data_IF_161337861749
#
_entry.id   IF_161337861749
#
_cell.length_a   1.000
_cell.length_b   1.000
_cell.length_c   1.000
_cell.angle_alpha   90.00
_cell.angle_beta   90.00
_cell.angle_gamma   90.00
#
_symmetry.space_group_name_H-M   'P 1'
#
loop_
_entity.id
_entity.type
_entity.pdbx_description
1 polymer ?
#
# COMPACT_ATOMS: atom_id res chain seq x y z
N UNK A 1 -0.57 15.06 13.99
CA UNK A 1 -0.75 16.45 14.31
C UNK A 1 -1.11 16.92 13.32
N UNK A 2 0.38 17.46 12.12
CA UNK A 2 0.13 18.15 11.38
C UNK A 2 -1.28 17.88 10.06
N UNK A 3 -1.48 16.38 9.87
CA UNK A 3 -2.14 15.64 9.12
C UNK A 3 -3.69 16.29 9.65
N UNK A 4 -3.48 15.79 10.67
CA UNK A 4 -5.02 15.77 11.42
C UNK A 4 -5.42 16.87 11.51
N UNK A 5 -4.74 18.01 11.66
CA UNK A 5 -5.09 19.36 11.14
C UNK A 5 -5.46 20.54 10.12
N UNK A 6 -4.45 19.85 9.40
CA UNK A 6 -4.10 20.43 7.78
C UNK A 6 -4.98 19.98 6.67
N UNK A 7 -5.00 18.95 6.53
CA UNK A 7 -5.16 17.89 5.47
C UNK A 7 -5.72 16.53 6.20
N UNK A 8 -6.66 16.73 6.94
CA UNK A 8 -7.96 15.38 7.60
C UNK A 8 -8.10 14.16 6.74
N UNK A 9 -8.04 13.14 7.37
CA UNK A 9 -7.96 11.67 6.30
C UNK A 9 -9.81 11.50 6.75
N UNK A 10 -10.52 11.28 5.82
CA UNK A 10 -11.90 11.10 5.87
C UNK A 10 -12.15 9.25 5.82
N UNK A 11 -12.66 8.71 6.52
CA UNK A 11 -12.99 7.22 6.07
C UNK A 11 -13.72 7.28 4.84
N UNK A 12 -13.04 6.59 4.37
CA UNK A 12 -13.43 5.93 2.44
C UNK A 12 -12.90 7.03 1.40
N UNK A 13 -11.82 7.67 1.90
CA UNK A 13 -11.19 8.76 1.18
C UNK A 13 -10.22 8.02 1.00
N UNK A 14 -9.77 8.50 -0.39
CA UNK A 14 -8.75 8.34 -1.05
C UNK A 14 -7.48 9.42 -0.84
N UNK A 15 -6.42 9.56 -0.70
CA UNK A 15 -5.15 10.14 0.00
C UNK A 15 -4.10 10.15 -0.90
N UNK A 16 -3.48 10.93 -1.35
CA UNK A 16 -1.64 10.76 -2.33
C UNK A 16 -0.86 11.18 -1.48
N UNK A 17 0.07 10.47 -1.33
CA UNK A 17 1.20 10.74 -0.23
C UNK A 17 2.01 11.19 -1.74
N UNK A 18 2.21 12.70 -1.92
CA UNK A 18 3.56 13.11 -2.59
C UNK A 18 4.63 13.33 -2.03
N UNK A 19 6.00 12.59 -2.53
CA UNK A 19 7.12 12.86 -1.70
C UNK A 19 8.19 11.87 -2.32
N UNK A 20 9.36 12.40 -2.17
CA UNK A 20 10.83 11.53 -2.67
C UNK A 20 11.44 11.14 -2.00
N UNK A 21 12.53 10.60 -2.53
CA UNK A 21 13.46 9.42 -1.60
C UNK A 21 13.77 10.35 -0.61
N UNK A 22 14.19 9.39 0.52
CA UNK A 22 14.65 10.24 2.11
C UNK A 22 13.79 11.26 2.87
N UNK A 23 12.05 11.52 2.54
CA UNK A 23 11.94 12.39 3.36
C UNK A 23 10.62 12.23 4.41
N UNK A 24 10.99 10.75 4.68
CA UNK A 24 10.41 9.91 5.72
C UNK A 24 8.91 9.33 5.35
N UNK A 25 8.56 9.01 3.81
CA UNK A 25 7.09 8.38 3.40
C UNK A 25 6.95 7.11 4.17
N UNK A 26 8.10 6.31 4.14
CA UNK A 26 7.44 4.86 4.86
C UNK A 26 7.74 5.06 6.59
N UNK A 27 8.13 6.02 7.59
CA UNK A 27 7.71 6.12 8.83
C UNK A 27 6.28 6.44 8.85
N UNK A 28 6.08 7.64 7.74
CA UNK A 28 4.57 8.12 8.07
C UNK A 28 3.44 6.85 7.76
N UNK A 29 3.80 6.17 6.87
CA UNK A 29 3.05 4.94 6.70
C UNK A 29 2.96 3.64 7.67
N UNK A 30 3.78 3.98 8.11
CA UNK A 30 4.28 2.87 9.71
C UNK A 30 3.33 3.57 10.80
N UNK A 31 3.37 4.56 10.74
CA UNK A 31 2.94 5.72 12.40
C UNK A 31 1.21 5.25 11.67
N UNK A 32 1.07 5.46 10.93
CA UNK A 32 -0.63 5.50 10.40
C UNK A 32 -1.36 4.35 10.11
N UNK A 33 -0.30 3.00 9.80
CA UNK A 33 -0.74 2.06 10.20
C UNK A 33 -1.00 1.43 11.73
N UNK A 34 -0.23 1.84 12.60
CA UNK A 34 -0.14 1.61 13.75
C UNK A 34 -1.06 2.68 14.87
N UNK A 35 -1.73 3.62 13.88
CA UNK A 35 -2.25 4.44 14.53
C UNK A 35 -3.85 3.89 14.47
N UNK A 36 -4.11 3.18 13.11
CA UNK A 36 -5.44 2.57 12.52
C UNK A 36 -5.69 1.21 13.95
N UNK A 37 -4.13 0.57 13.37
CA UNK A 37 -4.70 -0.77 14.63
C UNK A 37 -4.96 -0.14 16.33
N UNK A 38 -4.36 0.60 16.48
CA UNK A 38 -4.63 1.20 18.26
C UNK A 38 -5.66 1.31 18.54
N UNK A 39 -5.81 2.82 17.58
CA UNK A 39 -6.91 3.28 17.75
C UNK A 39 -8.44 3.48 17.72
N UNK A 40 -8.23 2.39 16.28
CA UNK A 40 -10.06 2.24 15.54
C UNK A 40 -10.00 0.87 15.18
N UNK A 41 -9.20 -0.10 15.97
CA UNK A 41 -9.55 -1.61 15.73
C UNK A 41 -9.45 -2.03 14.40
N UNK A 42 -9.02 -1.14 13.74
CA UNK A 42 -9.34 -1.44 12.07
C UNK A 42 -7.70 -2.39 11.26
N UNK A 43 -7.61 -2.74 10.58
CA UNK A 43 -7.09 -3.81 9.81
C UNK A 43 -6.54 -2.49 8.78
N UNK A 44 -4.87 -2.78 8.44
CA UNK A 44 -4.18 -2.48 7.03
C UNK A 44 -3.86 -3.77 6.11
N UNK A 45 -4.22 -3.18 4.91
CA UNK A 45 -3.43 -3.85 3.76
C UNK A 45 -2.42 -2.68 3.12
N UNK A 46 -1.50 -3.42 2.90
CA UNK A 46 0.05 -3.03 2.11
C UNK A 46 0.23 -3.23 0.71
N UNK A 47 0.00 -3.22 -0.28
CA UNK A 47 -0.08 -3.48 -1.58
C UNK A 47 1.69 -2.51 -2.03
N UNK A 48 2.70 -3.74 -2.03
CA UNK A 48 3.72 -3.15 -2.63
C UNK A 48 3.58 -3.12 -4.34
N UNK A 49 3.97 -2.75 -4.66
CA UNK A 49 4.13 -2.40 -6.61
C UNK A 49 4.85 -1.88 -6.69
N UNK A 50 5.90 -3.08 -7.47
CA UNK A 50 7.17 -3.12 -7.98
C UNK A 50 8.26 -2.15 -7.08
N UNK A 51 8.37 -3.18 -5.68
CA UNK A 51 9.16 -2.27 -4.33
C UNK A 51 10.24 -2.90 -4.86
N UNK A 52 11.07 -2.85 -4.38
CA UNK A 52 12.59 -3.47 -4.23
C UNK A 52 12.69 -4.89 -2.80
N UNK A 53 13.29 -5.74 -3.17
CA UNK A 53 13.43 -7.00 -2.54
C UNK A 53 13.50 -6.42 -0.74
N UNK A 54 14.76 -5.79 -1.06
CA UNK A 54 15.42 -5.12 -0.15
C UNK A 54 14.38 -4.17 0.73
N UNK A 55 13.82 -3.34 0.28
CA UNK A 55 12.84 -2.04 0.70
C UNK A 55 11.32 -3.13 1.91
N UNK A 56 11.18 -4.02 0.71
CA UNK A 56 10.03 -4.98 1.27
C UNK A 56 10.25 -5.63 2.87
N UNK A 57 11.95 -6.06 2.38
CA UNK A 57 11.97 -6.84 3.51
C UNK A 57 12.13 -6.02 4.88
N UNK A 58 12.87 -5.09 4.87
CA UNK A 58 12.93 -3.94 5.81
C UNK A 58 11.62 -3.31 6.93
N UNK A 59 10.34 -3.28 5.64
CA UNK A 59 9.40 -3.06 5.72
C UNK A 59 8.37 -4.29 7.07
N UNK A 60 9.04 -5.75 6.22
CA UNK A 60 8.33 -6.67 6.99
C UNK A 60 8.83 -6.77 8.42
N UNK A 61 10.52 -6.64 8.51
CA UNK A 61 11.04 -6.60 10.06
C UNK A 61 10.79 -5.46 10.81
N UNK A 62 10.58 -3.98 10.53
CA UNK A 62 9.74 -2.72 11.07
C UNK A 62 8.33 -3.23 11.32
N UNK A 63 7.60 -3.94 10.33
CA UNK A 63 6.07 -3.94 11.21
C UNK A 63 6.29 -5.12 12.20
N UNK A 64 7.30 -5.88 12.28
CA UNK A 64 7.45 -6.97 13.19
C UNK A 64 8.03 -6.26 14.77
N UNK A 65 8.51 -5.44 14.34
CA UNK A 65 9.21 -5.05 15.94
C UNK A 65 7.85 -4.03 16.61
N UNK A 66 7.36 -3.29 15.43
CA UNK A 66 6.52 -2.53 16.09
C UNK A 66 5.43 -3.33 16.39
N UNK A 67 5.02 -4.55 16.40
CA UNK A 67 3.63 -5.40 16.42
C UNK A 67 2.40 -5.17 16.10
N UNK A 68 2.52 -4.38 14.46
CA UNK A 68 1.31 -4.08 13.96
C UNK A 68 1.79 -5.23 12.69
N UNK A 69 2.20 -6.27 13.02
CA UNK A 69 2.54 -7.00 11.21
C UNK A 69 0.90 -8.14 11.81
N UNK A 70 0.54 -8.36 12.56
CA UNK A 70 -0.78 -9.43 13.58
C UNK A 70 -2.07 -8.32 12.65
N UNK A 71 -1.83 -7.53 12.17
CA UNK A 71 -2.85 -6.63 12.06
C UNK A 71 -2.74 -6.31 10.58
N UNK A 72 -1.88 -6.63 9.41
CA UNK A 72 -1.10 -6.14 8.33
C UNK A 72 -1.64 -6.98 7.59
N UNK A 73 -2.34 -7.26 6.28
CA UNK A 73 -1.72 -7.82 5.18
C UNK A 73 -0.83 -6.83 4.01
N UNK A 74 0.19 -7.87 4.10
CA UNK A 74 1.10 -8.13 3.04
C UNK A 74 0.85 -8.34 1.55
N UNK A 75 0.99 -7.24 0.47
CA UNK A 75 0.89 -8.23 -0.45
C UNK A 75 1.72 -7.86 -1.55
N UNK A 76 2.67 -8.14 -2.11
CA UNK A 76 3.79 -7.59 -2.99
C UNK A 76 3.99 -8.01 -4.28
N UNK A 77 4.47 -7.42 -5.39
CA UNK A 77 4.39 -7.47 -6.41
C UNK A 77 6.35 -7.18 -6.84
N UNK A 78 7.20 -7.56 -6.80
CA UNK A 78 8.61 -6.81 -6.62
C UNK A 78 8.98 -6.46 -7.57
N UNK A 79 10.00 -5.51 -8.25
CA UNK A 79 10.91 -4.98 -9.33
C UNK A 79 10.94 -5.62 -10.52
N UNK A 80 11.39 -7.19 -9.77
CA UNK A 80 12.30 -8.11 -10.73
C UNK A 80 11.04 -9.12 -11.12
N UNK A 81 9.59 -8.54 -10.56
CA UNK A 81 8.70 -9.26 -11.31
C UNK A 81 7.85 -9.07 -13.14
N UNK A 82 7.28 -9.80 -13.49
CA UNK A 82 6.63 -9.38 -15.12
C UNK A 82 5.69 -8.28 -14.53
N UNK A 83 5.61 -7.09 -15.80
CA UNK A 83 5.00 -6.33 -15.43
C UNK A 83 3.19 -6.41 -15.63
N UNK A 84 2.66 -7.78 -15.82
CA UNK A 84 1.77 -8.29 -15.42
C UNK A 84 1.22 -8.62 -13.88
N UNK A 85 2.47 -9.32 -13.63
CA UNK A 85 2.24 -9.41 -12.04
C UNK A 85 2.18 -7.87 -11.55
N UNK A 86 3.11 -6.84 -11.33
CA UNK A 86 2.86 -5.92 -10.97
C UNK A 86 1.75 -4.86 -11.24
N UNK A 87 1.07 -5.18 -12.55
CA UNK A 87 -0.42 -4.76 -12.84
C UNK A 87 -1.75 -4.92 -11.87
N UNK A 88 -1.45 -6.17 -11.65
CA UNK A 88 -2.46 -6.91 -10.38
C UNK A 88 -2.12 -6.95 -8.76
N UNK A 89 -0.97 -7.03 -8.74
CA UNK A 89 -0.44 -6.99 -7.61
C UNK A 89 -1.43 -6.26 -6.62
N UNK A 90 -1.93 -4.82 -6.88
CA UNK A 90 -2.48 -3.36 -6.44
C UNK A 90 -4.05 -4.23 -5.99
N UNK A 91 -4.50 -4.91 -7.27
CA UNK A 91 -5.74 -5.57 -7.37
C UNK A 91 -6.04 -6.57 -6.18
N UNK A 92 -4.86 -7.27 -6.24
CA UNK A 92 -4.50 -8.47 -4.90
C UNK A 92 -5.10 -7.73 -4.08
N UNK A 93 -4.10 -7.01 -3.56
CA UNK A 93 -4.23 -5.79 -2.22
C UNK A 93 -5.58 -5.47 -2.10
N UNK A 94 -6.35 -4.66 -3.13
CA UNK A 94 -7.69 -4.20 -2.55
C UNK A 94 -8.44 -5.36 -2.85
N UNK A 95 -8.28 -6.72 -2.89
CA UNK A 95 -9.57 -7.70 -2.88
C UNK A 95 -9.31 -8.26 -1.40
N UNK A 96 -8.23 -8.19 -0.55
CA UNK A 96 -8.15 -8.62 0.45
C UNK A 96 -8.87 -7.81 1.57
N UNK A 97 -8.57 -6.44 1.03
CA UNK A 97 -8.88 -4.78 1.95
C UNK A 97 -10.71 -4.98 1.54
N UNK A 98 -11.03 -4.93 0.07
CA UNK A 98 -12.62 -5.64 0.50
C UNK A 98 -13.31 -6.40 1.05
N UNK A 99 -12.20 -7.61 1.40
CA UNK A 99 -12.98 -8.63 2.10
C UNK A 99 -12.87 -8.01 3.82
N UNK A 100 -11.91 -7.30 4.27
CA UNK A 100 -12.15 -7.18 5.36
C UNK A 100 -13.00 -6.04 5.89
N UNK A 101 -13.44 -4.98 4.58
CA UNK A 101 -14.33 -4.14 4.88
C UNK A 101 -15.86 -4.24 4.69
N UNK A 102 -16.79 -5.25 3.20
CA UNK A 102 -17.58 -6.09 3.23
C UNK A 102 -17.90 -7.27 4.10
N UNK A 103 -17.03 -8.53 4.85
CA UNK A 103 -17.28 -9.61 5.05
C UNK A 103 -16.92 -9.20 6.56
N UNK A 104 -15.75 -8.55 6.92
CA UNK A 104 -15.15 -8.57 9.06
C UNK A 104 -15.93 -7.52 9.16
N UNK A 105 -16.48 -6.09 8.36
CA UNK A 105 -17.32 -4.81 8.86
C UNK A 105 -16.31 -4.42 9.20
N UNK A 106 -14.78 -4.54 9.12
CA UNK A 106 -14.12 -3.50 9.53
C UNK A 106 -13.31 -2.29 9.38
N UNK A 107 -12.76 -1.22 9.56
CA UNK A 107 -12.31 -0.47 9.45
C UNK A 107 -10.80 -0.67 8.54
N UNK A 108 -10.22 -0.44 7.36
CA UNK A 108 -9.66 -0.68 6.22
C UNK A 108 -8.68 0.45 5.71
N UNK A 109 -7.30 0.58 6.59
CA UNK A 109 -6.41 1.43 5.74
C UNK A 109 -6.01 0.68 4.99
N UNK A 110 -5.98 0.95 3.53
CA UNK A 110 -5.20 -0.05 2.42
C UNK A 110 -4.31 1.62 1.47
N UNK A 111 -2.62 0.76 1.64
CA UNK A 111 -2.09 1.71 1.04
C UNK A 111 -1.54 0.94 -0.34
N UNK A 112 -1.13 1.80 -1.01
CA UNK A 112 -0.50 1.06 -2.57
C UNK A 112 0.57 2.24 -2.36
N UNK A 113 1.96 0.97 -2.78
CA UNK A 113 3.23 1.58 -2.47
C UNK A 113 4.15 1.29 -4.00
N UNK A 114 4.59 1.56 -5.25
CA UNK A 114 3.76 2.94 -5.64
C UNK A 114 2.59 2.96 -6.38
N UNK A 115 1.84 3.65 -5.96
CA UNK A 115 1.10 3.83 -7.58
C UNK A 115 1.21 4.53 -8.87
N UNK A 116 2.29 5.02 -8.71
CA UNK A 116 3.05 5.48 -10.05
C UNK A 116 3.61 3.93 -10.81
N UNK A 117 3.93 3.19 -10.30
CA UNK A 117 4.41 1.94 -10.64
C UNK A 117 3.70 0.97 -11.18
N UNK A 118 2.52 0.89 -10.44
CA UNK A 118 1.22 0.56 -11.38
C UNK A 118 1.05 1.27 -12.30
N UNK A 119 0.57 2.16 -12.61
CA UNK A 119 0.86 3.04 -14.03
C UNK A 119 1.59 2.36 -14.96
N UNK A 120 2.82 2.50 -14.37
CA UNK A 120 4.21 2.34 -15.24
C UNK A 120 4.04 1.43 -15.95
N UNK A 121 3.39 -0.16 -15.37
CA UNK A 121 3.30 -1.60 -15.47
C UNK A 121 2.04 -1.77 -16.67
N UNK A 122 0.92 -0.90 -16.11
CA UNK A 122 -0.03 -0.63 -17.24
C UNK A 122 0.49 -0.74 -18.35
N UNK A 123 1.30 0.72 -18.48
CA UNK A 123 1.57 1.31 -19.87
C UNK A 123 2.69 0.07 -20.33
N UNK A 124 3.54 -1.05 -19.69
CA UNK A 124 4.17 -1.89 -20.76
C UNK A 124 3.37 -2.64 -20.86
N UNK A 125 2.22 -3.11 -20.15
CA UNK A 125 1.62 -4.32 -20.27
C UNK A 125 0.61 -4.08 -21.82
N UNK A 126 0.04 -2.35 -21.66
CA UNK A 126 -0.24 -1.80 -23.19
C UNK A 126 0.45 -2.17 -24.16
N UNK A 127 1.60 -2.59 -23.86
CA UNK A 127 2.85 -2.14 -25.30
C UNK A 127 2.85 -3.43 -25.69
N UNK A 128 2.69 -4.18 -24.84
CA UNK A 128 3.07 -5.74 -24.98
C UNK A 128 1.74 -6.35 -25.77
N UNK A 129 0.52 -5.45 -25.52
CA UNK A 129 -0.74 -5.91 -26.15
C UNK A 129 -0.26 -5.37 -28.00
N UNK A 130 0.16 -4.35 -28.30
CA UNK A 130 0.36 -3.99 -29.89
C UNK A 130 -0.53 -2.64 -29.67
N UNK A 131 -1.16 -1.79 -28.23
CA UNK A 131 -1.70 -0.99 -28.78
C UNK A 131 -1.00 0.36 -28.59
N UNK A 132 -1.22 1.22 -29.39
CA UNK A 132 -0.79 2.28 -29.54
C UNK A 132 -0.53 3.86 -28.18
N UNK A 133 0.78 3.95 -28.08
CA UNK A 133 0.75 4.89 -26.95
C UNK A 133 0.04 5.90 -26.37
#
# INVERSE_FOLDING_TARGET
KVIDLLTPYVKGGKIGLFGGAGVGKTVLIQEMIYRVANNHDGVSVFAGVGERTREGNDLIDEMSESGVIDKTALVFGQMDEPPGTRLRVALAGLTMAEYFRDVQKQDVLFFIDNIFRFTQAGSEVSTLLGRMP
#
